data_IF_892991425557
#
_entry.id   IF_892991425557
#
_cell.length_a   1.000
_cell.length_b   1.000
_cell.length_c   1.000
_cell.angle_alpha   90.00
_cell.angle_beta   90.00
_cell.angle_gamma   90.00
#
_symmetry.space_group_name_H-M   'P 1'
#
loop_
_entity.id
_entity.type
_entity.pdbx_description
1 polymer ?
#
# COMPACT_ATOMS: atom_id res chain seq x y z
N UNK A 1 8.86 -12.09 18.19
CA UNK A 1 8.34 -12.46 17.22
C UNK A 1 8.80 -12.13 15.71
N UNK A 2 9.90 -12.62 14.94
CA UNK A 2 10.18 -12.15 13.59
C UNK A 2 8.76 -11.57 12.79
N UNK A 3 9.08 -11.08 11.84
CA UNK A 3 7.85 -10.54 10.82
C UNK A 3 7.30 -11.67 10.19
N UNK A 4 8.08 -12.64 9.46
CA UNK A 4 7.86 -13.89 8.99
C UNK A 4 7.69 -14.98 9.31
N UNK A 5 6.79 -15.90 9.72
CA UNK A 5 6.52 -17.32 10.18
C UNK A 5 6.64 -18.34 8.92
N UNK A 6 6.51 -18.14 7.97
CA UNK A 6 6.42 -19.35 6.88
C UNK A 6 7.28 -18.29 5.85
N UNK A 7 8.11 -19.33 4.91
CA UNK A 7 8.89 -19.08 3.77
C UNK A 7 8.92 -20.12 2.70
N UNK A 8 8.31 -19.40 1.39
CA UNK A 8 8.51 -20.31 0.32
C UNK A 8 9.31 -19.55 -0.69
N UNK A 9 10.42 -20.09 -1.11
CA UNK A 9 11.18 -19.68 -2.37
C UNK A 9 11.63 -20.45 -3.69
N UNK A 10 10.97 -19.97 -4.67
CA UNK A 10 11.40 -20.28 -5.81
C UNK A 10 13.01 -20.14 -6.43
N UNK A 11 13.83 -20.86 -6.49
CA UNK A 11 15.05 -20.99 -6.80
C UNK A 11 15.73 -21.47 -8.00
N UNK A 12 15.60 -20.32 -8.74
CA UNK A 12 16.21 -20.99 -10.17
C UNK A 12 17.63 -20.06 -10.61
N UNK A 13 18.68 -21.17 -9.23
CA UNK A 13 20.23 -20.35 -8.94
C UNK A 13 21.02 -21.69 -9.60
N UNK A 14 21.52 -21.20 -10.42
CA UNK A 14 22.38 -22.92 -11.21
C UNK A 14 23.77 -22.84 -10.61
N UNK A 15 24.59 -21.52 -9.92
CA UNK A 15 25.87 -21.64 -9.20
C UNK A 15 25.60 -22.25 -7.60
N UNK A 16 25.79 -24.19 -7.13
CA UNK A 16 26.17 -24.41 -6.55
C UNK A 16 26.41 -23.44 -5.40
N UNK A 17 26.95 -22.86 -5.36
CA UNK A 17 28.11 -21.96 -3.97
C UNK A 17 26.90 -21.14 -3.76
N UNK A 18 25.98 -20.24 -4.30
CA UNK A 18 25.35 -19.43 -4.24
C UNK A 18 23.50 -19.85 -3.88
N UNK A 19 23.48 -21.13 -4.40
CA UNK A 19 22.34 -22.37 -3.71
C UNK A 19 22.57 -22.63 -2.49
N UNK A 20 23.86 -23.01 -1.97
CA UNK A 20 24.35 -23.28 -0.79
C UNK A 20 24.14 -22.32 0.40
N UNK A 21 24.03 -20.99 -0.15
CA UNK A 21 24.19 -20.07 0.30
C UNK A 21 22.41 -19.02 0.63
N UNK A 22 21.93 -19.40 -0.38
CA UNK A 22 20.60 -19.24 -0.12
C UNK A 22 20.08 -20.10 0.68
N UNK A 23 20.58 -21.34 0.45
CA UNK A 23 19.45 -22.42 1.27
C UNK A 23 19.38 -21.76 2.96
N UNK A 24 21.09 -21.77 3.41
CA UNK A 24 21.58 -21.60 4.72
C UNK A 24 21.04 -20.14 4.85
N UNK A 25 20.65 -18.80 4.27
CA UNK A 25 20.05 -18.14 4.69
C UNK A 25 18.70 -17.80 4.93
N UNK A 26 17.52 -19.10 4.01
CA UNK A 26 16.05 -19.03 4.31
C UNK A 26 16.35 -20.24 5.54
N UNK A 27 16.83 -20.93 5.75
CA UNK A 27 16.98 -21.99 6.94
C UNK A 27 17.37 -21.63 8.23
N UNK A 28 18.16 -19.93 8.31
CA UNK A 28 18.35 -19.01 9.21
C UNK A 28 16.94 -18.31 9.85
N UNK A 29 16.39 -17.68 8.65
CA UNK A 29 15.38 -17.15 8.90
C UNK A 29 14.23 -17.54 8.99
N UNK A 30 13.50 -18.77 9.08
CA UNK A 30 12.55 -19.33 9.41
C UNK A 30 12.65 -21.03 9.38
N UNK A 31 11.82 -21.76 10.08
CA UNK A 31 12.34 -23.17 10.49
C UNK A 31 11.00 -23.64 9.90
N UNK A 32 10.25 -22.53 9.44
CA UNK A 32 9.01 -23.20 8.57
C UNK A 32 9.25 -22.89 6.94
N UNK A 33 9.91 -23.56 6.45
CA UNK A 33 10.96 -22.98 4.83
C UNK A 33 10.06 -24.18 3.78
N UNK A 34 10.33 -24.04 2.72
CA UNK A 34 10.28 -24.94 1.74
C UNK A 34 10.90 -23.82 0.30
N UNK A 35 11.92 -24.84 -0.21
CA UNK A 35 12.37 -24.58 -1.67
C UNK A 35 12.09 -25.39 -2.68
N UNK A 36 11.48 -24.40 -3.66
CA UNK A 36 11.26 -24.91 -5.00
C UNK A 36 12.39 -24.56 -6.01
N UNK A 37 13.17 -25.47 -6.38
CA UNK A 37 14.14 -25.67 -7.62
C UNK A 37 13.66 -26.57 -8.67
N UNK A 38 14.34 -26.20 -10.06
CA UNK A 38 14.03 -27.19 -10.94
C UNK A 38 14.53 -28.32 -11.00
N UNK A 39 14.07 -29.48 -11.12
CA UNK A 39 14.76 -31.05 -11.36
C UNK A 39 15.87 -30.77 -12.32
N UNK A 40 17.16 -31.22 -11.84
CA UNK A 40 18.26 -31.38 -12.49
C UNK A 40 17.79 -31.51 -14.25
N UNK A 41 17.26 -32.31 -14.34
CA UNK A 41 16.83 -32.54 -16.14
C UNK A 41 15.80 -31.85 -16.56
N UNK A 42 15.44 -30.71 -16.22
CA UNK A 42 14.78 -29.93 -16.06
C UNK A 42 15.58 -27.94 -16.17
N UNK A 43 16.73 -28.48 -15.00
CA UNK A 43 17.00 -26.72 -15.35
C UNK A 43 17.24 -26.47 -16.19
N UNK A 44 17.39 -26.65 -17.27
CA UNK A 44 17.21 -25.81 -18.65
C UNK A 44 16.16 -25.34 -19.50
N UNK A 45 14.91 -25.53 -18.91
CA UNK A 45 13.58 -25.23 -19.22
C UNK A 45 13.23 -23.90 -18.74
N UNK A 46 12.99 -22.85 -19.82
CA UNK A 46 13.27 -21.41 -19.24
C UNK A 46 11.35 -21.20 -18.68
N UNK A 47 10.76 -21.90 -18.78
CA UNK A 47 9.49 -22.08 -18.57
C UNK A 47 8.65 -23.07 -17.04
N UNK A 48 9.55 -23.73 -16.87
CA UNK A 48 9.15 -24.85 -15.62
C UNK A 48 9.13 -23.76 -14.49
N UNK A 49 9.22 -23.00 -14.12
CA UNK A 49 8.47 -22.09 -13.00
C UNK A 49 7.25 -21.23 -13.43
N UNK A 50 6.89 -21.44 -14.64
CA UNK A 50 5.73 -20.72 -14.91
C UNK A 50 4.65 -22.13 -14.67
N UNK A 51 5.09 -23.23 -15.41
CA UNK A 51 4.30 -24.21 -15.70
C UNK A 51 4.13 -24.57 -13.79
N UNK A 52 5.07 -24.47 -13.44
CA UNK A 52 4.78 -24.70 -11.85
C UNK A 52 3.34 -23.70 -10.98
N UNK A 53 3.91 -23.00 -10.88
CA UNK A 53 3.31 -21.40 -10.44
C UNK A 53 1.65 -21.59 -11.07
N UNK A 54 1.31 -22.16 -12.58
CA UNK A 54 0.40 -22.10 -12.86
C UNK A 54 -0.39 -23.37 -12.70
N UNK A 55 0.25 -24.71 -12.23
CA UNK A 55 -0.28 -25.95 -11.61
C UNK A 55 -0.35 -25.70 -9.89
N UNK A 56 0.45 -24.60 -9.20
CA UNK A 56 0.08 -24.30 -7.74
C UNK A 56 -1.60 -23.08 -7.77
N UNK A 57 -1.74 -22.86 -8.75
CA UNK A 57 -3.24 -22.09 -8.69
C UNK A 57 -4.02 -22.84 -8.31
N UNK A 58 -4.38 -24.49 -8.76
CA UNK A 58 -5.32 -25.18 -8.96
C UNK A 58 -5.38 -25.74 -7.33
N UNK A 59 -4.13 -25.55 -6.81
CA UNK A 59 -3.79 -26.44 -5.19
C UNK A 59 -4.63 -25.24 -4.41
N UNK A 60 -5.98 -24.79 -4.57
CA UNK A 60 -6.55 -23.44 -3.66
C UNK A 60 -6.84 -24.14 -2.26
N UNK A 61 -6.93 -25.24 -1.95
CA UNK A 61 -7.25 -26.01 -0.73
C UNK A 61 -5.77 -26.08 0.06
N UNK A 62 -4.52 -26.05 -0.01
CA UNK A 62 -3.16 -25.76 0.57
C UNK A 62 -3.30 -24.74 1.12
N UNK A 63 -3.36 -23.72 -0.08
CA UNK A 63 -3.32 -22.16 0.53
C UNK A 63 -4.64 -21.81 1.31
N UNK A 64 -5.92 -22.71 1.69
CA UNK A 64 -6.46 -21.95 2.74
C UNK A 64 -6.64 -22.75 3.86
N UNK A 65 -6.19 -23.76 4.08
CA UNK A 65 -5.91 -24.54 5.09
C UNK A 65 -4.24 -24.08 5.80
N UNK A 66 -3.58 -23.56 4.95
CA UNK A 66 -2.40 -22.51 5.89
C UNK A 66 -3.05 -21.79 6.90
N UNK A 67 -2.39 -22.36 8.22
CA UNK A 67 -3.08 -21.23 9.45
C UNK A 67 -2.01 -20.25 9.77
N UNK A 68 -0.62 -20.10 8.92
CA UNK A 68 -0.26 -18.94 9.02
C UNK A 68 -0.88 -17.26 9.01
N UNK A 69 -1.02 -16.75 9.31
CA UNK A 69 -1.39 -15.58 8.85
C UNK A 69 -0.93 -14.83 7.68
N UNK A 70 -1.88 -14.58 6.36
CA UNK A 70 -0.81 -13.76 4.95
C UNK A 70 -0.03 -13.22 5.29
N UNK A 71 -0.30 -12.17 6.54
CA UNK A 71 0.75 -10.85 6.55
C UNK A 71 2.48 -11.34 7.06
N UNK A 72 2.53 -12.29 7.15
CA UNK A 72 3.52 -13.23 7.96
C UNK A 72 4.32 -14.43 7.04
N UNK A 73 3.36 -14.77 5.76
CA UNK A 73 4.09 -15.64 5.14
C UNK A 73 5.21 -14.78 4.00
N UNK A 74 6.19 -15.24 4.01
CA UNK A 74 6.94 -14.53 2.69
C UNK A 74 7.45 -15.55 1.35
N UNK A 75 7.17 -14.86 0.29
CA UNK A 75 7.12 -15.83 -0.74
C UNK A 75 8.09 -15.18 -1.86
N UNK A 76 8.67 -15.88 -2.20
CA UNK A 76 10.17 -14.79 -3.33
C UNK A 76 10.60 -15.81 -4.60
N UNK A 77 10.82 -15.06 -5.80
CA UNK A 77 11.70 -15.73 -6.66
C UNK A 77 12.84 -15.18 -6.44
N UNK A 78 14.25 -16.60 -6.69
CA UNK A 78 15.60 -15.83 -6.48
C UNK A 78 16.54 -16.74 -7.84
N UNK A 79 17.10 -16.14 -8.83
CA UNK A 79 17.62 -16.30 -10.36
C UNK A 79 19.30 -15.84 -10.15
N UNK A 80 19.84 -16.72 -10.79
CA UNK A 80 21.40 -16.01 -11.31
C UNK A 80 20.78 -16.48 -12.66
N UNK A 81 20.03 -16.27 -13.31
CA UNK A 81 20.02 -16.84 -14.82
C UNK A 81 19.08 -15.71 -15.78
N UNK A 82 18.13 -14.89 -14.87
CA UNK A 82 16.59 -14.27 -15.23
C UNK A 82 16.71 -12.89 -15.08
N UNK A 83 16.82 -12.23 -15.91
CA UNK A 83 16.36 -10.82 -15.55
C UNK A 83 15.06 -9.59 -15.73
N UNK A 84 14.82 -8.80 -15.57
CA UNK A 84 13.73 -8.13 -15.55
C UNK A 84 12.95 -8.11 -16.94
N UNK A 85 13.53 -8.63 -17.90
CA UNK A 85 13.32 -8.56 -19.53
C UNK A 85 12.61 -10.30 -19.57
N UNK A 86 12.93 -11.35 -18.82
CA UNK A 86 12.47 -12.15 -18.97
C UNK A 86 11.12 -12.79 -18.50
N UNK A 87 10.70 -13.21 -19.01
CA UNK A 87 8.80 -13.56 -19.30
C UNK A 87 8.41 -14.25 -17.81
N UNK A 88 9.12 -15.14 -16.91
CA UNK A 88 8.98 -15.74 -15.37
C UNK A 88 9.55 -14.37 -14.93
N UNK A 89 10.16 -13.63 -14.89
CA UNK A 89 10.49 -12.36 -13.92
C UNK A 89 9.34 -11.55 -14.26
N UNK A 90 9.15 -11.14 -15.34
CA UNK A 90 7.52 -10.24 -15.69
C UNK A 90 6.26 -10.87 -14.85
N UNK A 91 6.17 -12.46 -15.32
CA UNK A 91 5.13 -12.99 -14.24
C UNK A 91 5.41 -13.51 -12.85
N UNK A 92 6.61 -13.47 -12.44
CA UNK A 92 6.66 -13.40 -10.95
C UNK A 92 5.95 -11.52 -10.31
N UNK A 93 6.64 -10.80 -10.86
CA UNK A 93 6.39 -9.49 -10.23
C UNK A 93 5.20 -9.03 -10.75
N UNK A 94 4.60 -9.67 -11.88
CA UNK A 94 3.08 -8.46 -12.34
C UNK A 94 1.87 -9.56 -11.78
N UNK A 95 2.43 -11.05 -11.94
CA UNK A 95 0.55 -11.45 -11.79
C UNK A 95 0.87 -12.18 -10.51
N UNK A 96 2.19 -12.90 -9.91
CA UNK A 96 2.21 -13.61 -8.49
C UNK A 96 2.37 -12.38 -7.46
N UNK A 97 2.72 -11.00 -7.90
CA UNK A 97 3.24 -10.06 -7.35
C UNK A 97 4.26 -10.32 -5.84
N UNK A 98 5.00 -11.30 -6.13
CA UNK A 98 6.26 -11.91 -5.14
C UNK A 98 7.62 -11.13 -5.56
N UNK A 99 8.35 -10.99 -4.39
CA UNK A 99 9.78 -10.32 -4.54
C UNK A 99 10.37 -10.90 -5.60
N UNK A 100 11.58 -10.35 -6.26
CA UNK A 100 12.48 -11.14 -6.99
C UNK A 100 13.94 -10.58 -6.60
N UNK A 101 15.25 -11.11 -6.72
CA UNK A 101 16.08 -11.32 -6.62
C UNK A 101 16.89 -11.79 -7.43
N UNK A 102 17.03 -10.79 -8.73
CA UNK A 102 18.11 -11.07 -9.51
C UNK A 102 19.63 -10.77 -9.41
N UNK A 103 20.02 -11.96 -9.40
CA UNK A 103 21.85 -12.04 -9.28
C UNK A 103 22.78 -12.12 -10.62
N UNK A 104 21.93 -11.64 -12.11
CA UNK A 104 22.14 -11.71 -13.22
C UNK A 104 23.37 -11.13 -13.17
N UNK A 105 23.37 -10.05 -13.62
CA UNK A 105 24.13 -8.64 -13.55
C UNK A 105 25.74 -9.03 -12.77
N UNK A 106 25.31 -9.42 -11.39
CA UNK A 106 27.03 -9.61 -10.86
C UNK A 106 27.65 -11.11 -11.17
N UNK A 107 26.56 -12.11 -11.33
CA UNK A 107 27.32 -13.24 -12.11
C UNK A 107 27.72 -13.20 -13.42
N UNK A 108 26.80 -12.54 -14.69
CA UNK A 108 26.98 -12.74 -15.60
C UNK A 108 28.25 -11.44 -16.46
N UNK A 109 28.52 -10.55 -15.34
CA UNK A 109 28.94 -9.10 -15.36
C UNK A 109 28.23 -8.17 -16.65
N UNK A 110 27.30 -8.34 -17.09
CA UNK A 110 26.73 -7.71 -18.05
C UNK A 110 25.86 -6.47 -17.00
N UNK A 111 26.30 -5.08 -17.47
CA UNK A 111 25.31 -3.91 -16.66
C UNK A 111 23.97 -3.51 -17.49
N UNK A 112 23.09 -4.13 -16.46
CA UNK A 112 21.71 -3.30 -16.72
C UNK A 112 21.94 -1.83 -17.18
N UNK A 113 21.40 -1.94 -19.06
CA UNK A 113 21.00 -0.40 -18.75
C UNK A 113 20.32 0.01 -18.53
N UNK A 114 20.55 1.29 -17.90
CA UNK A 114 19.35 1.97 -17.07
C UNK A 114 18.11 2.68 -16.93
N UNK A 115 18.09 1.77 -18.38
CA UNK A 115 16.99 3.23 -19.31
C UNK A 115 15.28 2.34 -19.07
N UNK A 116 15.12 1.71 -17.61
CA UNK A 116 13.77 0.75 -17.30
C UNK A 116 13.04 2.28 -16.90
N UNK A 117 11.92 2.62 -17.84
CA UNK A 117 10.81 3.11 -16.77
C UNK A 117 10.34 2.48 -15.40
N UNK A 118 10.94 2.61 -14.54
CA UNK A 118 10.89 1.45 -13.20
C UNK A 118 9.07 2.34 -12.96
N UNK A 119 8.11 1.12 -13.66
CA UNK A 119 7.17 1.17 -12.64
C UNK A 119 6.78 0.74 -11.17
N UNK A 120 6.36 1.12 -10.27
CA UNK A 120 6.16 1.48 -8.91
C UNK A 120 5.77 -0.12 -8.07
N UNK A 121 5.77 -1.32 -9.35
CA UNK A 121 6.07 -2.85 -9.02
C UNK A 121 7.18 -3.26 -8.54
N UNK A 122 8.13 -2.56 -9.70
CA UNK A 122 9.13 -2.87 -10.53
C UNK A 122 10.45 -2.59 -8.79
N UNK A 123 9.74 -1.49 -8.87
CA UNK A 123 10.56 -0.48 -7.65
C UNK A 123 10.49 -1.24 -6.24
N UNK A 124 8.88 -1.96 -6.12
CA UNK A 124 8.64 -2.60 -4.53
C UNK A 124 9.54 -3.86 -4.78
N UNK A 125 9.21 -4.60 -5.43
CA UNK A 125 9.45 -5.75 -5.94
C UNK A 125 11.02 -6.61 -6.45
N UNK A 126 11.20 -5.72 -7.54
CA UNK A 126 12.49 -6.41 -7.53
C UNK A 126 13.67 -5.40 -7.30
N UNK A 127 14.82 -6.37 -7.08
CA UNK A 127 16.04 -6.53 -6.39
C UNK A 127 16.75 -7.06 -7.11
N UNK A 128 18.35 -5.97 -6.95
CA UNK A 128 19.46 -6.38 -7.49
C UNK A 128 20.57 -6.51 -7.30
N UNK A 129 21.95 -7.06 -6.80
CA UNK A 129 22.87 -6.82 -6.02
C UNK A 129 23.40 -5.59 -6.08
N UNK A 130 23.20 -4.72 -7.54
CA UNK A 130 23.28 -2.83 -7.39
C UNK A 130 22.28 -2.77 -6.95
N UNK A 131 20.72 -2.26 -7.24
CA UNK A 131 20.07 -1.60 -6.20
C UNK A 131 20.43 -1.72 -4.58
N UNK A 132 20.26 -3.06 -4.36
CA UNK A 132 20.46 -3.09 -2.52
C UNK A 132 21.96 -2.73 -2.18
N UNK A 133 22.62 -2.18 -2.76
CA UNK A 133 23.71 -1.40 -2.68
C UNK A 133 25.16 -2.48 -2.07
N UNK A 134 24.60 -4.18 -2.95
CA UNK A 134 25.69 -4.86 -2.19
C UNK A 134 26.90 -4.89 -2.82
N UNK A 135 27.95 -5.58 -2.39
CA UNK A 135 29.44 -6.11 -3.15
C UNK A 135 29.08 -6.74 -3.91
N UNK A 136 28.63 -8.29 -3.41
CA UNK A 136 28.64 -9.39 -3.68
C UNK A 136 27.41 -10.06 -3.79
N UNK A 137 26.76 -11.12 -4.94
CA UNK A 137 25.68 -11.88 -4.58
C UNK A 137 25.24 -12.91 -3.34
N UNK A 138 26.55 -13.07 -3.00
CA UNK A 138 26.55 -13.40 -1.25
C UNK A 138 25.70 -12.38 -0.39
N UNK A 139 26.51 -11.49 -0.42
CA UNK A 139 25.48 -10.22 0.44
C UNK A 139 24.68 -9.85 0.29
N UNK A 140 24.10 -9.67 -1.42
CA UNK A 140 22.62 -9.54 -1.89
C UNK A 140 21.46 -10.55 -0.91
N UNK A 141 22.28 -11.85 -1.11
CA UNK A 141 21.13 -12.89 -0.60
C UNK A 141 20.96 -12.88 0.96
N UNK A 142 22.01 -12.67 2.06
CA UNK A 142 21.76 -12.05 2.91
C UNK A 142 20.70 -11.50 3.48
N UNK A 143 21.29 -9.92 2.85
CA UNK A 143 20.12 -8.59 3.38
C UNK A 143 19.07 -8.78 2.57
N UNK A 144 18.80 -9.86 1.50
CA UNK A 144 17.09 -9.59 1.31
C UNK A 144 16.78 -10.63 2.12
N UNK A 145 16.91 -11.60 2.62
CA UNK A 145 16.67 -12.50 3.91
C UNK A 145 16.75 -11.82 5.05
N UNK A 146 17.27 -10.74 4.85
CA UNK A 146 17.26 -10.16 6.57
C UNK A 146 16.36 -9.27 7.08
N UNK A 147 15.42 -9.05 7.47
CA UNK A 147 14.18 -8.60 7.80
C UNK A 147 14.20 -7.50 9.56
N UNK A 148 13.48 -6.54 9.69
CA UNK A 148 13.47 -5.57 10.41
C UNK A 148 13.13 -6.51 11.94
N UNK A 149 13.30 -6.13 12.98
CA UNK A 149 12.63 -6.88 13.93
C UNK A 149 11.06 -6.50 13.98
N UNK A 150 10.55 -5.60 13.77
CA UNK A 150 9.37 -4.73 13.90
C UNK A 150 8.83 -4.36 12.45
N UNK A 151 7.67 -5.53 12.23
CA UNK A 151 6.35 -4.50 10.73
C UNK A 151 6.45 -3.49 10.21
N UNK A 152 6.20 -2.11 9.57
CA UNK A 152 5.87 -1.51 8.79
C UNK A 152 4.17 -1.37 9.46
N UNK A 153 3.86 -0.39 9.69
CA UNK A 153 2.50 -0.18 9.77
C UNK A 153 1.63 0.94 8.72
N UNK A 154 0.05 0.71 8.76
CA UNK A 154 -0.39 0.99 7.73
C UNK A 154 -1.14 2.06 8.24
N UNK A 155 -1.12 3.39 8.30
CA UNK A 155 -1.57 4.58 7.75
C UNK A 155 -2.84 5.05 7.15
N UNK A 156 -3.72 5.17 7.77
CA UNK A 156 -4.95 5.70 7.05
C UNK A 156 -5.37 7.27 6.96
N UNK A 157 -5.29 8.01 5.85
CA UNK A 157 -5.42 9.26 5.78
C UNK A 157 -7.07 9.44 5.69
N UNK A 158 -7.91 10.01 5.88
CA UNK A 158 -9.27 10.21 5.23
C UNK A 158 -9.83 11.16 5.72
N UNK A 159 -10.94 11.87 4.62
CA UNK A 159 -11.59 13.22 4.64
C UNK A 159 -12.44 13.64 3.23
N UNK A 160 -12.81 14.15 3.02
CA UNK A 160 -13.59 15.07 2.11
C UNK A 160 -13.45 15.87 1.03
N UNK A 161 -12.40 16.84 1.84
CA UNK A 161 -11.52 17.08 0.55
C UNK A 161 -9.95 16.45 0.31
N UNK A 162 -10.35 16.12 -1.28
CA UNK A 162 -9.78 15.07 -2.00
C UNK A 162 -8.19 15.85 -1.66
N UNK A 163 -7.85 16.77 -2.61
CA UNK A 163 -6.99 17.97 -2.89
C UNK A 163 -5.86 18.48 -1.31
N UNK A 164 -6.74 18.17 -0.07
CA UNK A 164 -6.54 18.76 0.95
C UNK A 164 -5.72 17.17 1.66
N UNK A 165 -6.63 16.24 1.50
CA UNK A 165 -5.89 14.89 2.33
C UNK A 165 -4.62 14.32 1.57
N UNK A 166 -5.03 14.20 0.10
CA UNK A 166 -3.63 13.95 -0.88
C UNK A 166 -2.43 14.92 -0.23
N UNK A 167 -2.97 16.17 -0.16
CA UNK A 167 -1.17 16.95 -0.31
C UNK A 167 -0.81 16.74 0.94
N UNK A 168 -1.85 16.64 2.00
CA UNK A 168 -1.60 16.28 3.95
C UNK A 168 -0.62 15.05 3.86
N UNK A 169 -1.41 14.12 2.89
CA UNK A 169 -0.92 12.57 2.84
C UNK A 169 0.87 12.74 1.16
N UNK A 170 0.80 13.30 1.03
CA UNK A 170 2.96 13.74 0.50
C UNK A 170 3.19 14.40 1.11
N UNK A 171 3.35 15.38 2.26
CA UNK A 171 3.54 16.00 2.92
C UNK A 171 4.35 15.35 4.50
N UNK A 172 3.11 14.64 4.90
CA UNK A 172 3.56 13.87 5.39
C UNK A 172 4.45 12.95 5.61
N UNK A 173 4.84 12.15 4.73
CA UNK A 173 5.86 11.15 3.62
C UNK A 173 6.92 11.96 3.69
N UNK A 174 6.58 12.81 3.31
CA UNK A 174 8.31 13.79 2.69
C UNK A 174 8.89 14.07 3.96
N UNK A 175 7.85 14.27 5.35
CA UNK A 175 8.53 14.71 6.52
C UNK A 175 8.99 13.47 7.52
N UNK A 176 8.22 12.54 7.07
CA UNK A 176 8.73 10.82 8.11
C UNK A 176 10.39 10.82 7.45
N UNK A 177 10.18 10.62 5.55
CA UNK A 177 11.73 10.42 5.23
C UNK A 177 12.37 11.31 5.85
N UNK A 178 12.61 12.57 5.48
CA UNK A 178 13.21 13.17 6.07
C UNK A 178 13.89 13.57 7.45
N UNK A 179 13.30 13.59 8.18
CA UNK A 179 13.12 14.57 9.78
C UNK A 179 13.01 12.98 10.96
N UNK A 180 12.58 11.80 10.35
CA UNK A 180 12.46 10.68 11.21
C UNK A 180 13.52 9.38 10.39
N UNK A 181 13.95 9.74 9.33
CA UNK A 181 15.00 8.66 8.38
C UNK A 181 14.06 7.31 8.61
N UNK A 182 12.75 7.58 8.16
CA UNK A 182 11.93 6.12 8.52
C UNK A 182 11.17 5.46 7.15
N UNK A 183 11.50 4.70 6.79
CA UNK A 183 10.98 4.11 5.15
C UNK A 183 9.20 4.04 5.51
N UNK A 184 8.82 5.02 4.42
CA UNK A 184 7.80 5.46 3.98
C UNK A 184 6.82 5.10 2.51
N UNK A 185 6.26 4.33 2.32
CA UNK A 185 5.54 5.03 0.85
C UNK A 185 4.30 5.60 0.81
N UNK A 186 3.14 6.14 0.07
CA UNK A 186 2.05 6.54 -0.35
C UNK A 186 1.53 6.12 -0.94
N UNK A 187 0.35 5.61 -1.15
CA UNK A 187 -0.22 4.35 -1.62
C UNK A 187 -1.49 5.14 -1.77
N UNK A 188 -2.69 4.87 -3.05
CA UNK A 188 -3.85 5.34 -3.31
C UNK A 188 -4.73 4.57 -2.41
N UNK A 189 -6.02 4.67 -2.63
CA UNK A 189 -7.29 3.58 -2.10
C UNK A 189 -7.11 2.61 -2.65
N UNK A 190 -6.83 2.07 -4.11
CA UNK A 190 -6.83 0.74 -4.87
C UNK A 190 -5.16 -0.11 -4.19
N UNK A 191 -4.62 0.57 -3.32
CA UNK A 191 -3.31 -0.10 -2.92
C UNK A 191 -2.12 -0.11 -3.79
N UNK A 192 -2.17 1.24 -5.03
CA UNK A 192 -1.10 1.43 -5.73
C UNK A 192 -0.43 2.68 -5.29
N UNK A 193 1.09 2.66 -6.04
CA UNK A 193 1.58 3.92 -5.29
C UNK A 193 1.22 5.35 -5.94
N UNK A 194 0.80 6.38 -5.29
CA UNK A 194 0.47 7.70 -5.94
C UNK A 194 1.57 8.31 -6.28
N UNK A 195 1.81 7.78 -7.59
CA UNK A 195 2.34 9.00 -9.06
C UNK A 195 2.50 10.74 -8.64
N UNK A 196 3.57 11.37 -8.02
CA UNK A 196 3.46 12.63 -7.94
C UNK A 196 3.15 13.36 -9.62
N UNK A 197 2.11 13.98 -9.51
CA UNK A 197 1.48 14.59 -11.68
C UNK A 197 3.05 15.55 -12.19
N UNK A 198 4.28 15.88 -11.47
CA UNK A 198 5.13 16.68 -11.34
C UNK A 198 6.20 15.40 -12.26
N UNK A 199 5.39 14.47 -12.61
CA UNK A 199 6.58 13.42 -13.66
C UNK A 199 6.51 13.08 -14.66
N UNK A 200 4.77 13.88 -15.26
CA UNK A 200 4.47 14.37 -16.40
C UNK A 200 4.66 15.21 -17.03
N UNK A 201 5.61 15.23 -17.60
CA UNK A 201 5.93 17.15 -18.15
C UNK A 201 4.47 17.41 -18.66
N UNK A 202 5.36 19.20 -17.43
CA UNK A 202 4.31 20.26 -17.71
C UNK A 202 4.32 20.82 -19.42
N UNK A 203 3.57 20.59 -20.23
CA UNK A 203 3.16 21.55 -21.28
C UNK A 203 2.23 22.00 -20.77
N UNK A 204 2.48 23.78 -20.67
CA UNK A 204 1.72 25.06 -19.89
C UNK A 204 0.35 24.82 -20.68
N UNK A 205 -0.59 24.85 -19.84
CA UNK A 205 -2.35 24.99 -20.09
C UNK A 205 -3.03 25.76 -19.52
N UNK A 206 -4.04 26.34 -19.83
CA UNK A 206 -4.23 27.53 -19.17
C UNK A 206 -5.18 27.04 -17.74
N UNK A 207 -4.95 28.50 -16.75
CA UNK A 207 -4.99 28.12 -15.08
C UNK A 207 -6.82 27.74 -14.78
N UNK A 208 -7.60 27.46 -15.89
CA UNK A 208 -9.06 26.85 -15.96
C UNK A 208 -9.73 25.83 -16.49
N UNK A 209 -8.69 24.75 -16.87
CA UNK A 209 -9.34 23.42 -16.66
C UNK A 209 -8.41 22.72 -16.00
N UNK A 210 -8.19 23.24 -14.45
CA UNK A 210 -7.79 21.98 -13.58
C UNK A 210 -9.20 21.17 -13.23
N UNK A 211 -9.65 20.20 -14.26
CA UNK A 211 -10.12 19.01 -13.64
C UNK A 211 -9.12 18.38 -13.20
N UNK A 212 -9.31 18.16 -11.47
CA UNK A 212 -8.46 17.13 -11.02
C UNK A 212 -7.75 16.06 -12.10
N UNK A 213 -5.97 16.26 -12.44
CA UNK A 213 -5.51 15.35 -12.90
C UNK A 213 -5.82 14.21 -11.88
N UNK A 214 -6.80 12.47 -12.18
CA UNK A 214 -7.07 12.33 -11.28
C UNK A 214 -5.66 10.99 -11.41
N UNK A 215 -4.95 10.59 -10.30
CA UNK A 215 -3.63 9.82 -10.12
C UNK A 215 -4.59 8.74 -10.23
N UNK A 216 -4.66 8.31 -12.07
CA UNK A 216 -5.38 6.90 -12.58
C UNK A 216 -4.49 5.60 -11.54
N UNK A 217 -5.55 5.23 -11.02
CA UNK A 217 -4.91 3.91 -10.16
C UNK A 217 -5.35 2.93 -11.08
N UNK A 218 -3.95 2.25 -11.57
CA UNK A 218 -4.14 1.14 -12.61
C UNK A 218 -4.55 -0.30 -12.01
N UNK A 219 -5.04 0.05 -11.17
CA UNK A 219 -5.14 -1.67 -10.11
C UNK A 219 -6.68 -2.27 -10.92
N UNK A 220 -6.93 -3.65 -10.72
CA UNK A 220 -7.74 -4.47 -11.92
C UNK A 220 -9.39 -3.82 -11.76
N UNK A 221 -9.88 -3.83 -10.79
CA UNK A 221 -11.05 -3.34 -10.61
C UNK A 221 -11.58 -1.62 -11.03
N UNK A 222 -10.51 -0.97 -10.66
CA UNK A 222 -10.79 -0.02 -10.83
C UNK A 222 -11.94 0.80 -12.05
N UNK A 223 -11.81 0.24 -13.78
CA UNK A 223 -12.85 0.70 -14.84
C UNK A 223 -14.18 -0.29 -14.13
N UNK A 224 -14.13 -1.10 -13.55
CA UNK A 224 -14.90 -1.56 -12.99
C UNK A 224 -16.17 -1.02 -11.87
N UNK A 225 -15.16 -0.33 -10.90
CA UNK A 225 -16.16 0.30 -9.97
C UNK A 225 -16.27 2.13 -10.47
N UNK A 226 -15.41 2.10 -11.48
CA UNK A 226 -15.84 3.53 -12.49
C UNK A 226 -16.50 3.42 -13.36
N UNK A 227 -17.17 1.93 -13.83
CA UNK A 227 -18.12 1.28 -14.78
C UNK A 227 -19.78 1.42 -13.71
N UNK A 228 -19.64 0.89 -12.39
CA UNK A 228 -20.70 0.65 -11.52
C UNK A 228 -20.88 1.72 -11.30
N UNK A 229 -20.17 2.55 -10.77
CA UNK A 229 -20.42 4.44 -10.51
C UNK A 229 -21.43 5.70 -11.32
N UNK A 230 -20.34 5.39 -12.60
CA UNK A 230 -21.21 6.07 -13.21
C UNK A 230 -21.76 5.86 -14.31
N UNK A 231 -22.18 4.84 -14.41
CA UNK A 231 -23.48 3.94 -15.67
C UNK A 231 -24.76 4.07 -14.43
N UNK A 232 -25.83 4.73 -14.96
CA UNK A 232 -27.14 5.08 -14.49
C UNK A 232 -27.86 3.65 -14.53
N UNK A 233 -27.50 2.57 -15.32
CA UNK A 233 -28.24 1.46 -15.26
C UNK A 233 -27.73 0.61 -13.95
N UNK A 234 -27.06 0.85 -13.63
CA UNK A 234 -26.77 -0.13 -12.27
C UNK A 234 -27.11 1.03 -10.70
N UNK A 235 -27.73 1.69 -11.29
CA UNK A 235 -28.36 2.73 -9.36
C UNK A 235 -29.08 1.63 -8.81
N UNK A 236 -30.24 0.85 -9.48
CA UNK A 236 -30.93 -0.16 -9.01
C UNK A 236 -30.34 -0.99 -8.30
N UNK A 237 -29.19 -1.65 -8.79
CA UNK A 237 -28.00 -2.17 -8.10
C UNK A 237 -27.63 -1.89 -6.77
N UNK A 238 -26.71 -0.35 -6.96
CA UNK A 238 -26.40 0.43 -5.41
C UNK A 238 -27.59 0.74 -4.47
N UNK A 239 -28.52 1.24 -5.14
CA UNK A 239 -29.93 0.82 -3.97
C UNK A 239 -30.17 0.26 -3.25
N UNK A 240 -30.24 -1.20 -3.85
CA UNK A 240 -30.59 -2.77 -3.42
C UNK A 240 -28.95 -2.83 -2.77
N UNK A 241 -27.87 -2.77 -2.46
CA UNK A 241 -26.84 -2.85 -1.95
C UNK A 241 -25.27 -1.68 -1.48
N UNK A 242 -25.93 -0.65 -0.58
CA UNK A 242 -24.87 0.12 -0.63
C UNK A 242 -23.84 -0.57 -0.45
N UNK A 243 -23.25 -1.28 -0.14
CA UNK A 243 -22.14 -1.84 0.36
C UNK A 243 -21.31 -1.84 -1.07
N UNK A 244 -22.07 -2.51 -2.04
CA UNK A 244 -21.11 -3.57 -3.05
C UNK A 244 -19.93 -2.59 -3.90
N UNK A 245 -20.56 -1.07 -4.01
CA UNK A 245 -18.63 -0.13 -4.48
C UNK A 245 -17.86 -0.50 -3.37
N UNK A 246 -18.02 -0.34 -1.99
CA UNK A 246 -17.37 -0.81 -0.41
C UNK A 246 -16.61 -1.80 -1.18
N UNK A 247 -17.12 -2.60 -1.29
CA UNK A 247 -16.67 -3.80 -1.19
C UNK A 247 -15.42 -4.38 -2.01
N UNK A 248 -16.16 -3.96 -3.63
CA UNK A 248 -15.54 -3.48 -4.72
C UNK A 248 -13.80 -3.12 -4.83
N UNK A 249 -14.04 -2.10 -3.80
CA UNK A 249 -12.95 -0.89 -3.62
C UNK A 249 -11.78 -2.04 -2.63
N UNK A 250 -12.34 -2.69 -1.70
CA UNK A 250 -11.89 -3.88 -1.01
C UNK A 250 -11.18 -4.58 -1.79
N UNK A 251 -11.73 -5.00 -2.42
CA UNK A 251 -11.05 -6.57 -3.32
C UNK A 251 -9.85 -5.40 -4.32
N UNK A 252 -9.91 -4.36 -4.50
CA UNK A 252 -9.27 -3.59 -5.55
C UNK A 252 -8.00 -3.68 -4.42
N UNK A 253 -7.86 -3.05 -3.37
CA UNK A 253 -6.84 -2.76 -2.53
C UNK A 253 -6.37 -4.15 -2.38
N UNK A 254 -6.88 -5.66 -1.88
CA UNK A 254 -6.73 -6.95 -1.84
C UNK A 254 -5.95 -7.55 -2.74
N UNK A 255 -6.03 -6.78 -3.62
CA UNK A 255 -5.40 -7.51 -5.43
C UNK A 255 -3.94 -6.69 -5.31
N UNK A 256 -3.13 -5.96 -4.25
CA UNK A 256 -2.34 -5.44 -4.18
C UNK A 256 -1.69 -6.03 -2.50
N UNK A 257 -2.29 -7.03 -1.95
CA UNK A 257 -1.87 -7.40 -0.70
C UNK A 257 -0.49 -7.77 -0.51
N UNK A 258 -0.12 -8.63 -1.75
CA UNK A 258 1.26 -9.21 -1.56
C UNK A 258 2.19 -8.07 -1.76
N UNK A 259 2.49 -7.13 -2.34
CA UNK A 259 3.10 -5.81 -2.44
C UNK A 259 3.07 -4.90 -0.83
N UNK A 260 1.95 -5.18 -0.67
CA UNK A 260 1.34 -4.39 0.71
C UNK A 260 2.46 -4.91 2.26
N UNK A 261 2.03 -6.41 2.16
CA UNK A 261 2.65 -7.23 2.93
C UNK A 261 4.14 -7.31 2.63
N UNK A 262 4.66 -7.06 1.68
CA UNK A 262 5.97 -7.07 1.40
C UNK A 262 6.91 -5.97 1.90
N UNK A 263 6.20 -4.92 1.13
CA UNK A 263 6.81 -3.47 2.34
C UNK A 263 6.13 -3.42 3.47
N UNK A 264 5.41 -4.01 4.30
CA UNK A 264 5.23 -3.91 6.11
C UNK A 264 6.28 -4.80 6.42
N UNK A 265 6.40 -6.20 5.79
CA UNK A 265 7.48 -6.84 6.20
C UNK A 265 8.96 -6.53 6.25
N UNK A 266 9.08 -5.23 5.42
CA UNK A 266 10.44 -5.08 5.31
C UNK A 266 10.44 -3.68 5.92
N UNK A 267 9.60 -3.67 7.49
CA UNK A 267 10.15 -2.22 7.72
C UNK A 267 9.17 -1.13 7.29
N UNK A 268 8.32 -0.98 6.39
CA UNK A 268 8.20 0.45 5.30
C UNK A 268 7.16 0.48 5.63
N UNK A 269 6.80 1.69 6.39
CA UNK A 269 5.51 2.06 6.59
C UNK A 269 4.41 2.49 5.29
N UNK A 270 3.16 2.33 5.51
CA UNK A 270 2.52 3.14 4.16
C UNK A 270 1.33 3.74 4.36
N UNK A 271 1.02 5.36 3.73
CA UNK A 271 0.39 6.02 4.02
C UNK A 271 -0.80 5.59 2.98
N UNK A 272 -2.01 5.31 3.17
CA UNK A 272 -3.33 5.21 2.95
C UNK A 272 -4.05 6.30 2.32
N UNK A 273 -3.90 6.83 0.95
CA UNK A 273 -5.32 8.49 0.63
C UNK A 273 -6.39 7.64 1.20
N UNK A 274 -7.81 8.18 1.70
CA UNK A 274 -8.87 8.06 1.45
C UNK A 274 -9.55 6.71 1.09
N UNK A 275 -8.82 5.65 1.30
CA UNK A 275 -9.59 4.16 1.46
C UNK A 275 -11.20 3.80 1.66
N UNK A 276 -11.44 4.99 2.98
CA UNK A 276 -12.91 4.89 3.06
C UNK A 276 -13.68 5.91 2.73
N UNK A 277 -13.23 7.04 2.47
CA UNK A 277 -13.58 8.26 2.28
C UNK A 277 -14.67 8.56 0.92
N UNK A 278 -14.14 7.43 -0.17
CA UNK A 278 -14.95 7.27 -1.25
C UNK A 278 -15.86 6.56 -1.48
N UNK A 279 -15.94 5.71 -0.32
CA UNK A 279 -17.32 4.75 0.05
C UNK A 279 -18.15 5.65 0.62
N UNK A 280 -18.20 6.30 1.78
CA UNK A 280 -18.82 7.44 2.01
C UNK A 280 -19.55 8.48 1.60
N UNK A 281 -18.72 8.91 0.39
CA UNK A 281 -18.83 9.84 -0.48
C UNK A 281 -19.95 9.53 -1.44
N UNK A 282 -20.01 8.34 -2.05
CA UNK A 282 -20.87 7.61 -2.89
C UNK A 282 -22.34 7.26 -2.02
N UNK A 283 -21.55 6.55 -0.73
CA UNK A 283 -23.01 5.99 0.10
C UNK A 283 -23.89 7.46 0.41
N UNK A 284 -23.45 8.71 0.66
CA UNK A 284 -24.15 10.09 0.70
C UNK A 284 -24.81 10.91 -0.02
N UNK A 285 -24.29 9.90 -1.20
CA UNK A 285 -24.69 10.81 -2.59
C UNK A 285 -25.74 9.95 -3.16
N UNK A 286 -25.89 8.41 -2.83
CA UNK A 286 -27.33 7.74 -3.03
C UNK A 286 -28.21 8.10 -2.29
N UNK A 287 -27.94 8.67 -1.21
CA UNK A 287 -28.95 9.44 0.12
C UNK A 287 -29.80 10.24 -0.58
N UNK A 288 -29.41 11.01 -1.10
CA UNK A 288 -29.31 12.60 -1.97
C UNK A 288 -29.25 13.57 -0.55
N UNK A 289 -29.51 14.86 -1.41
CA UNK A 289 -28.72 15.95 -0.89
C UNK A 289 -29.84 16.18 0.63
N UNK A 290 -30.82 15.64 1.09
CA UNK A 290 -31.34 16.33 2.31
C UNK A 290 -31.74 15.01 3.08
N UNK A 291 -31.19 13.60 2.91
CA UNK A 291 -31.33 12.75 3.21
C UNK A 291 -30.06 11.65 4.15
N UNK A 292 -30.27 12.27 5.26
CA UNK A 292 -29.16 12.08 6.15
C UNK A 292 -28.62 10.07 6.21
N UNK A 293 -28.39 9.68 6.54
CA UNK A 293 -28.63 8.16 6.56
C UNK A 293 -28.70 7.84 7.81
N UNK A 294 -29.46 7.07 8.36
CA UNK A 294 -29.53 6.57 9.51
C UNK A 294 -27.84 6.31 10.20
N UNK A 295 -28.17 6.85 11.29
CA UNK A 295 -26.70 6.30 12.18
C UNK A 295 -26.66 4.76 12.08
N UNK A 296 -27.34 4.39 12.48
CA UNK A 296 -27.02 2.86 12.43
C UNK A 296 -27.09 2.20 11.28
N UNK A 297 -27.38 2.60 10.25
CA UNK A 297 -27.02 2.48 8.81
C UNK A 297 -25.90 2.55 8.66
N UNK A 298 -25.07 3.51 8.67
CA UNK A 298 -23.63 3.70 8.29
C UNK A 298 -22.48 3.14 9.69
N UNK A 299 -23.08 2.81 11.00
CA UNK A 299 -22.35 2.30 11.97
C UNK A 299 -22.31 0.57 11.20
N UNK A 300 -23.35 -0.09 10.95
CA UNK A 300 -23.72 -1.03 9.89
C UNK A 300 -22.59 -1.46 9.01
N UNK A 301 -22.75 -0.25 7.98
CA UNK A 301 -22.06 -0.17 6.88
C UNK A 301 -20.27 -0.22 6.85
N UNK A 302 -19.80 0.67 7.69
CA UNK A 302 -18.60 0.56 7.96
C UNK A 302 -18.00 -0.51 8.80
N UNK A 303 -18.77 -1.35 9.72
CA UNK A 303 -18.71 -2.33 10.42
C UNK A 303 -18.01 -3.69 9.56
N UNK A 304 -19.60 -3.71 8.64
CA UNK A 304 -19.38 -4.63 7.39
C UNK A 304 -18.03 -4.27 6.64
N UNK A 305 -17.91 -3.33 6.22
CA UNK A 305 -16.72 -3.09 4.94
C UNK A 305 -14.86 -3.53 5.75
N UNK A 306 -15.03 -2.79 7.09
CA UNK A 306 -14.09 -3.55 8.15
C UNK A 306 -14.12 -4.84 7.96
N UNK A 307 -14.90 -5.45 8.53
CA UNK A 307 -14.84 -6.53 8.90
C UNK A 307 -14.19 -7.11 7.56
N UNK A 308 -14.78 -6.92 5.99
CA UNK A 308 -14.31 -7.44 5.08
C UNK A 308 -13.51 -7.64 4.64
N UNK A 309 -12.78 -6.53 5.02
CA UNK A 309 -11.10 -5.77 4.38
C UNK A 309 -10.50 -7.14 5.53
N UNK A 310 -10.65 -6.61 6.91
CA UNK A 310 -9.73 -7.21 7.99
C UNK A 310 -9.52 -8.84 8.01
N UNK A 311 -11.14 -9.30 8.05
CA UNK A 311 -11.25 -10.74 8.68
C UNK A 311 -11.29 -11.38 7.19
N UNK A 312 -12.07 -10.97 6.08
CA UNK A 312 -12.24 -11.57 4.89
C UNK A 312 -11.08 -11.65 4.00
N UNK A 313 -10.26 -10.41 3.85
CA UNK A 313 -9.42 -10.21 2.39
C UNK A 313 -8.21 -10.10 4.02
N UNK A 314 -8.08 -10.23 4.87
CA UNK A 314 -6.89 -10.22 5.82
C UNK A 314 -5.57 -8.92 5.56
N UNK A 315 -6.62 -7.89 5.12
CA UNK A 315 -5.81 -6.96 4.81
C UNK A 315 -5.14 -6.11 6.20
N UNK A 316 -4.33 -5.59 6.46
CA UNK A 316 -3.59 -5.31 7.97
C UNK A 316 -4.36 -3.90 7.90
N UNK A 317 -5.05 -3.97 9.71
CA UNK A 317 -5.89 -3.13 9.68
C UNK A 317 -4.86 -1.40 9.98
N UNK A 318 -5.16 -0.58 8.99
CA UNK A 318 -4.78 0.74 9.31
C UNK A 318 -5.21 1.39 10.30
N UNK A 319 -4.45 2.31 11.22
CA UNK A 319 -4.39 3.55 12.08
C UNK A 319 -4.95 4.71 11.13
N UNK A 320 -5.94 5.21 11.61
CA UNK A 320 -7.04 6.44 11.04
C UNK A 320 -7.09 7.50 11.36
N UNK A 321 -6.58 8.84 10.82
CA UNK A 321 -6.33 9.99 10.71
C UNK A 321 -8.07 10.56 10.24
N UNK A 322 -8.64 11.16 10.43
CA UNK A 322 -9.61 11.86 10.18
C UNK A 322 -9.04 13.17 9.89
N UNK A 323 -9.35 13.84 8.18
CA UNK A 323 -8.73 15.22 8.38
C UNK A 323 -10.48 15.88 8.03
N UNK A 324 -10.87 16.60 9.06
CA UNK A 324 -12.45 17.75 9.03
C UNK A 324 -11.72 19.33 8.72
N UNK A 325 -12.40 19.80 7.85
CA UNK A 325 -12.38 21.42 7.42
C UNK A 325 -13.52 21.93 8.38
N UNK A 326 -12.95 23.12 9.19
CA UNK A 326 -14.18 24.24 9.56
C UNK A 326 -14.06 25.30 8.97
N UNK A 327 -14.89 25.71 8.18
CA UNK A 327 -14.82 26.68 7.49
C UNK A 327 -16.12 27.19 6.12
N UNK A 328 -16.59 28.05 6.41
CA UNK A 328 -17.58 29.05 5.25
C UNK A 328 -17.04 28.40 3.78
N UNK A 329 -16.28 27.72 3.71
CA UNK A 329 -16.12 27.29 2.24
C UNK A 329 -17.08 26.39 1.27
N UNK A 330 -17.76 25.46 2.76
CA UNK A 330 -18.26 24.56 2.64
C UNK A 330 -19.80 24.83 1.74
N UNK A 331 -19.95 26.66 2.04
CA UNK A 331 -21.82 27.40 2.05
C UNK A 331 -21.80 28.40 0.70
N UNK A 332 -20.75 28.40 0.02
CA UNK A 332 -20.66 29.28 -1.25
C UNK A 332 -20.78 28.90 -2.40
N UNK A 333 -21.18 27.53 -3.11
CA UNK A 333 -21.32 26.90 -4.09
C UNK A 333 -22.86 26.64 -3.80
N UNK A 334 -24.10 27.10 -4.42
CA UNK A 334 -25.06 26.79 -4.05
C UNK A 334 -25.90 25.64 -5.21
N UNK A 335 -24.73 24.92 -5.57
CA UNK A 335 -24.85 23.22 -5.76
C UNK A 335 -24.04 22.32 -5.52
N UNK A 336 -23.55 22.42 -4.58
CA UNK A 336 -23.07 21.52 -3.63
C UNK A 336 -23.96 21.25 -2.29
N UNK A 337 -25.03 21.17 -2.04
CA UNK A 337 -25.97 20.53 -0.60
C UNK A 337 -24.99 18.73 -0.56
N UNK A 338 -23.65 18.83 -0.82
CA UNK A 338 -23.42 17.04 -0.55
C UNK A 338 -23.15 17.22 1.14
N UNK A 339 -24.22 16.71 1.74
CA UNK A 339 -24.02 16.24 3.06
C UNK A 339 -22.15 15.98 3.70
N UNK A 340 -21.77 16.49 4.25
CA UNK A 340 -20.58 16.49 5.01
C UNK A 340 -20.60 15.18 6.11
N UNK A 341 -20.15 14.19 5.01
CA UNK A 341 -20.29 12.73 5.61
C UNK A 341 -19.29 13.11 6.96
N UNK A 342 -18.45 13.66 7.14
CA UNK A 342 -17.41 13.51 8.25
C UNK A 342 -18.30 14.47 9.86
N UNK A 343 -19.32 15.36 8.93
CA UNK A 343 -20.03 15.98 10.20
C UNK A 343 -21.51 15.23 10.82
N UNK A 344 -21.60 13.94 9.93
CA UNK A 344 -22.66 13.11 10.29
C UNK A 344 -21.91 11.42 11.79
N UNK A 345 -20.68 11.45 10.99
CA UNK A 345 -19.77 10.58 11.52
C UNK A 345 -19.47 10.81 13.33
N UNK A 346 -19.71 12.11 13.43
CA UNK A 346 -19.23 12.67 15.19
C UNK A 346 -20.37 13.96 15.68
N UNK A 347 -20.57 13.90 17.15
CA UNK A 347 -21.48 14.16 18.01
C UNK A 347 -21.12 15.51 17.72
N UNK A 348 -21.90 16.42 18.77
CA UNK A 348 -20.92 18.23 19.24
C UNK A 348 -20.11 18.16 19.40
N UNK A 349 -20.29 16.95 20.32
CA UNK A 349 -18.69 16.94 21.69
C UNK A 349 -17.29 16.90 20.52
N UNK A 350 -17.59 16.73 19.09
CA UNK A 350 -16.60 16.29 18.88
C UNK A 350 -15.67 14.93 19.02
N UNK A 351 -16.82 13.34 19.42
CA UNK A 351 -16.90 12.59 19.40
C UNK A 351 -17.17 11.59 18.55
N UNK A 352 -16.83 10.48 18.00
CA UNK A 352 -16.90 9.60 16.72
C UNK A 352 -18.82 8.95 17.26
N UNK A 353 -19.61 9.52 16.48
CA UNK A 353 -21.04 8.97 16.88
C UNK A 353 -21.20 7.48 17.03
N UNK A 354 -20.05 6.46 15.81
CA UNK A 354 -20.48 5.31 15.66
C UNK A 354 -18.97 4.95 16.14
N UNK A 355 -19.26 3.76 17.27
CA UNK A 355 -18.25 3.02 17.97
C UNK A 355 -17.41 2.51 17.11
N UNK A 356 -17.16 2.00 16.10
CA UNK A 356 -16.17 1.65 14.91
C UNK A 356 -15.10 2.41 14.81
N UNK A 357 -15.54 3.67 15.25
CA UNK A 357 -14.89 5.17 14.35
C UNK A 357 -14.02 5.25 15.98
N UNK A 358 -13.85 4.64 17.32
CA UNK A 358 -13.99 5.01 18.36
C UNK A 358 -12.02 5.11 18.26
N UNK A 359 -11.78 4.50 17.45
CA UNK A 359 -10.13 4.40 17.39
C UNK A 359 -9.69 5.43 16.33
N UNK A 360 -10.68 6.52 15.54
CA UNK A 360 -10.07 7.08 15.08
C UNK A 360 -9.71 8.64 15.35
N UNK A 361 -8.08 9.45 15.09
CA UNK A 361 -7.77 10.24 15.75
C UNK A 361 -8.39 11.41 14.21
N UNK A 362 -9.21 12.53 15.07
CA UNK A 362 -9.69 13.48 14.44
C UNK A 362 -8.49 14.83 14.16
N UNK A 363 -8.74 15.38 13.32
CA UNK A 363 -7.52 16.73 13.29
C UNK A 363 -8.44 17.57 12.51
N UNK A 364 -9.19 18.79 12.93
CA UNK A 364 -9.44 20.04 12.85
C UNK A 364 -8.87 20.87 12.60
N UNK A 365 -8.87 21.02 10.72
CA UNK A 365 -8.34 21.96 9.83
C UNK A 365 -9.18 23.55 9.47
N UNK A 366 -8.25 24.44 10.61
CA UNK A 366 -9.00 25.90 10.40
C UNK A 366 -9.48 26.64 9.41
N UNK A 367 -10.13 26.78 8.45
CA UNK A 367 -10.07 28.32 7.43
C UNK A 367 -9.70 29.37 8.34
N UNK A 368 -8.76 30.09 8.59
CA UNK A 368 -8.26 31.32 8.75
C UNK A 368 -8.80 31.84 7.45
N UNK A 369 -9.57 32.65 7.25
CA UNK A 369 -10.00 33.45 6.33
C UNK A 369 -9.01 33.88 5.46
N UNK A 370 -9.09 32.79 4.07
CA UNK A 370 -8.30 32.95 3.14
C UNK A 370 -6.94 31.79 2.63
N UNK A 371 -6.99 31.47 3.77
CA UNK A 371 -5.76 30.70 4.30
C UNK A 371 -5.77 28.64 3.17
N UNK A 372 -6.47 28.52 2.85
CA UNK A 372 -7.33 27.39 1.84
C UNK A 372 -6.05 27.13 0.60
N UNK A 373 -5.70 28.36 0.69
CA UNK A 373 -4.44 28.18 -0.51
C UNK A 373 -3.43 28.48 -0.12
N UNK A 374 -3.04 28.38 1.35
CA UNK A 374 -1.84 28.55 2.28
C UNK A 374 -1.71 27.24 3.07
N UNK A 375 -2.95 26.46 3.43
CA UNK A 375 -2.90 25.15 3.98
C UNK A 375 -2.20 24.12 3.01
N UNK A 376 -2.65 24.28 1.64
CA UNK A 376 -2.00 23.60 0.69
C UNK A 376 -0.42 23.87 0.51
N UNK A 377 0.15 22.94 0.76
CA UNK A 377 2.14 23.36 1.05
C UNK A 377 2.66 23.10 2.60
N UNK A 378 1.52 23.09 3.76
CA UNK A 378 2.48 23.21 5.02
C UNK A 378 1.67 21.72 5.67
N UNK A 379 2.48 20.76 6.27
CA UNK A 379 2.10 19.96 6.80
C UNK A 379 1.18 20.46 8.20
N UNK A 380 0.17 19.75 8.25
CA UNK A 380 -0.73 20.41 9.89
C UNK A 380 0.05 19.75 10.68
N UNK A 381 0.44 20.63 11.87
CA UNK A 381 1.12 20.25 12.98
C UNK A 381 -0.01 19.10 13.90
N UNK A 382 -1.21 18.78 13.79
CA UNK A 382 -2.65 17.88 14.23
C UNK A 382 -2.09 16.44 13.37
N UNK A 383 -1.90 16.41 12.04
CA UNK A 383 -1.57 15.51 11.46
C UNK A 383 -0.32 14.80 11.85
N UNK A 384 0.65 15.77 11.90
CA UNK A 384 2.09 15.33 11.82
C UNK A 384 2.24 14.43 13.64
N UNK A 385 1.51 15.21 14.29
CA UNK A 385 1.16 14.97 15.59
C UNK A 385 0.49 13.49 16.13
N UNK A 386 -0.24 13.42 15.63
CA UNK A 386 -1.66 12.12 15.21
C UNK A 386 -0.53 11.05 14.73
N UNK A 387 0.38 11.52 13.72
CA UNK A 387 1.02 10.43 12.78
C UNK A 387 2.10 9.89 13.74
N UNK A 388 3.23 11.00 14.24
CA UNK A 388 4.01 10.83 15.12
C UNK A 388 3.60 9.71 16.02
N UNK A 389 2.38 9.78 16.97
CA UNK A 389 2.15 8.91 17.98
C UNK A 389 1.72 7.21 17.59
N UNK A 390 0.87 7.57 16.50
CA UNK A 390 0.86 6.27 15.84
C UNK A 390 1.70 5.22 15.23
N UNK A 391 2.99 5.51 14.44
CA UNK A 391 3.71 4.67 14.13
C UNK A 391 4.85 4.59 15.08
N UNK A 392 4.35 5.31 16.42
CA UNK A 392 5.52 5.34 17.73
C UNK A 392 6.85 5.31 17.30
N UNK A 393 6.97 6.15 16.95
CA UNK A 393 8.06 6.73 16.36
C UNK A 393 8.58 7.72 17.33
N UNK A 394 9.31 7.02 18.15
CA UNK A 394 10.17 7.67 19.60
C UNK A 394 11.33 8.32 18.73
N UNK A 395 11.34 9.49 19.40
CA UNK A 395 12.76 10.44 18.82
C UNK A 395 14.35 9.66 19.22
N UNK A 396 14.80 8.64 18.61
CA UNK A 396 16.48 8.35 18.72
C UNK A 396 17.35 9.49 18.71
N UNK A 397 16.85 10.85 19.35
CA UNK A 397 18.42 11.81 19.27
C UNK A 397 19.45 10.48 19.76
N UNK A 398 19.71 11.02 18.76
CA UNK A 398 21.70 10.84 18.16
C UNK A 398 22.42 11.53 19.50
N UNK A 399 22.37 10.78 21.17
CA UNK A 399 23.39 11.03 21.47
C UNK A 399 24.55 10.32 21.72
N UNK A 400 25.39 11.41 20.54
CA UNK A 400 27.08 11.24 20.74
C UNK A 400 26.97 11.12 21.90
N UNK A 401 27.80 9.70 22.81
CA UNK A 401 28.91 9.68 23.41
C UNK A 401 29.95 9.80 23.24
N UNK A 402 30.49 11.21 23.26
CA UNK A 402 31.97 11.45 23.27
C UNK A 402 31.97 11.08 24.48
N UNK A 403 33.56 10.94 24.38
CA UNK A 403 34.28 10.93 25.29
C UNK A 403 34.81 9.29 26.62
N UNK A 404 36.13 9.33 26.63
CA UNK A 404 36.49 7.90 27.73
C UNK A 404 37.78 7.70 27.23
N UNK A 405 39.11 7.73 27.40
CA UNK A 405 39.82 6.67 27.41
C UNK A 405 40.02 5.93 28.45
N UNK A 406 40.48 4.83 28.34
CA UNK A 406 41.32 4.13 29.47
C UNK A 406 41.55 2.93 28.55
#
# INVERSE_FOLDING_TARGET
>A
MTTVDQVVVYADVRDPQLLNQLTAAVSALCKDHTIHSPPTWNSADPLWFLNFWEKERDDVWTYVNNKVPILRRFECFVTDSKDQKDGVVAYALYYRQMPVLSLVTAVTGIKEKTEVNEDWITTALYRTVARMGCSSPSDAIAVFFTFPKFAGKVLALEGECRALVTEQCRLLRDYILRERNVPVELVGAGGCDLRSPDLVGKGATTAEEDEEEEEEESALYASLIDDLLSNPEFLPLRELDPQLHGALCALNRHHNLRLLRYRLQRGIHVILSRPMSFVLDELFRLCGPQAVPPSTMLEGLVKSIQNFEHHWLELPRPEVILIRVTGDAATNGAANASLRWTACLWDERQTPALDTLSSWHVVTVGDAEGEHRQTLGRLHDGVRDAATSVLALAVMRNTSIEGGNS
#
